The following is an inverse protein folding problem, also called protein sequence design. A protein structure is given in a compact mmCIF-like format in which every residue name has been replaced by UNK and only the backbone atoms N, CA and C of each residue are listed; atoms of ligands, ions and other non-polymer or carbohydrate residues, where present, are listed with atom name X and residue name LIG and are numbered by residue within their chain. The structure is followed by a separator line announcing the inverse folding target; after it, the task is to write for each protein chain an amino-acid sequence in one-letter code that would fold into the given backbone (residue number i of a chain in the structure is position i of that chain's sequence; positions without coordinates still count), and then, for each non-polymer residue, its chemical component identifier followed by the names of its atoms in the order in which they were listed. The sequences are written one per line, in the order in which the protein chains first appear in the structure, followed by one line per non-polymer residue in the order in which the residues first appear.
data_IF_037968996496
#
_entry.id   IF_037968996496
#
_cell.length_a   1.000
_cell.length_b   1.000
_cell.length_c   1.000
_cell.angle_alpha   90.00
_cell.angle_beta   90.00
_cell.angle_gamma   90.00
#
_symmetry.space_group_name_H-M   'P 1'
#
loop_
_entity.id
_entity.type
_entity.pdbx_description
1 polymer ?
#
# COMPACT_ATOMS: atom_id res chain seq x y z
N UNK A 1 11.08 -6.74 17.63
CA UNK A 1 10.62 -6.26 16.20
C UNK A 1 9.18 -5.90 16.14
N UNK A 2 8.77 -4.86 15.93
CA UNK A 2 7.69 -3.96 15.33
C UNK A 2 6.88 -4.30 14.97
N UNK A 3 5.94 -5.32 15.65
CA UNK A 3 4.99 -5.89 14.26
C UNK A 3 3.89 -4.35 14.48
N UNK A 4 3.76 -3.64 13.49
CA UNK A 4 2.90 -2.90 12.91
C UNK A 4 1.89 -3.83 12.70
N UNK A 5 0.77 -4.50 13.80
CA UNK A 5 0.25 -5.61 12.29
C UNK A 5 -1.01 -4.91 11.96
N UNK A 6 -0.62 -4.75 10.55
CA UNK A 6 -1.31 -4.33 9.30
C UNK A 6 -2.55 -5.22 9.89
N UNK A 7 -3.87 -4.75 9.97
CA UNK A 7 -4.84 -5.75 10.34
C UNK A 7 -5.53 -5.99 9.16
N UNK A 8 -5.16 -6.18 7.85
CA UNK A 8 -5.65 -5.75 6.69
C UNK A 8 -7.19 -6.18 6.76
N UNK A 9 -7.57 -5.14 6.12
CA UNK A 9 -9.00 -4.79 6.72
C UNK A 9 -10.02 -6.14 5.75
N UNK A 10 -11.33 -6.41 5.64
CA UNK A 10 -12.34 -7.53 5.53
C UNK A 10 -12.44 -6.09 4.20
N UNK A 11 -12.56 -6.74 3.11
CA UNK A 11 -12.38 -6.53 1.46
C UNK A 11 -13.93 -5.09 1.00
N UNK A 12 -14.46 -6.04 1.60
CA UNK A 12 -16.06 -5.12 1.94
C UNK A 12 -15.96 -3.83 2.58
N UNK A 13 -15.11 -3.41 3.13
CA UNK A 13 -14.89 -2.65 4.17
C UNK A 13 -13.84 -1.42 3.30
N UNK A 14 -13.51 -1.74 2.06
CA UNK A 14 -12.59 -0.96 1.33
C UNK A 14 -13.14 0.01 1.05
N UNK A 15 -12.57 1.23 0.02
CA UNK A 15 -13.50 2.38 -0.47
C UNK A 15 -12.25 2.33 -1.88
N UNK A 16 -12.87 2.78 -2.90
CA UNK A 16 -12.21 2.90 -4.15
C UNK A 16 -12.02 4.19 -4.19
N UNK A 17 -11.09 4.64 -4.54
CA UNK A 17 -10.59 5.95 -5.43
C UNK A 17 -10.04 5.92 -6.83
N UNK A 18 -10.25 6.85 -7.43
CA UNK A 18 -9.64 6.82 -9.06
C UNK A 18 -9.36 8.24 -9.33
N UNK A 19 -8.06 8.06 -9.92
CA UNK A 19 -7.62 9.49 -10.49
C UNK A 19 -5.90 9.07 -10.99
N UNK A 20 -5.80 10.52 -11.82
CA UNK A 20 -4.42 10.42 -12.20
C UNK A 20 -3.20 10.48 -11.05
N UNK A 21 -2.42 9.81 -10.66
CA UNK A 21 -0.98 10.12 -10.07
C UNK A 21 -0.40 11.71 -10.17
N UNK A 22 -0.59 12.47 -9.17
CA UNK A 22 0.27 14.02 -9.17
C UNK A 22 2.05 13.94 -8.83
N UNK A 23 1.70 13.42 -7.60
CA UNK A 23 3.21 13.41 -7.04
C UNK A 23 3.41 12.06 -5.82
N UNK A 24 4.67 11.84 -5.89
CA UNK A 24 5.36 10.79 -5.81
C UNK A 24 6.21 10.56 -4.23
N UNK A 25 6.59 10.43 -3.59
CA UNK A 25 7.38 10.63 -2.59
C UNK A 25 7.99 9.54 -1.93
N UNK A 26 9.09 8.83 -1.50
CA UNK A 26 9.60 8.09 -0.57
C UNK A 26 9.66 8.57 1.03
N UNK A 27 8.76 8.28 2.21
CA UNK A 27 8.90 8.77 3.41
C UNK A 27 9.46 6.96 4.42
N UNK A 28 10.62 7.87 4.85
CA UNK A 28 11.07 7.18 6.18
C UNK A 28 10.12 7.11 7.42
N UNK A 29 9.50 6.08 7.61
CA UNK A 29 8.57 5.93 8.34
C UNK A 29 8.78 5.69 9.82
N UNK A 30 9.84 5.83 10.38
CA UNK A 30 10.24 6.18 11.68
C UNK A 30 10.74 7.86 12.18
N UNK A 31 11.24 8.59 11.01
CA UNK A 31 11.15 10.17 11.25
C UNK A 31 10.28 10.55 10.13
N UNK A 32 9.57 9.94 9.42
CA UNK A 32 8.16 10.84 8.94
C UNK A 32 8.90 11.79 7.98
N UNK A 33 10.03 11.52 7.40
CA UNK A 33 10.97 12.73 7.23
C UNK A 33 11.31 12.03 5.23
N UNK A 34 10.99 13.06 4.41
CA UNK A 34 11.10 12.46 2.68
C UNK A 34 12.50 12.30 2.68
N UNK A 35 13.24 11.25 2.08
CA UNK A 35 14.01 10.31 1.31
C UNK A 35 13.86 10.19 0.01
N UNK A 36 15.30 9.85 -0.51
CA UNK A 36 15.44 9.36 -1.64
C UNK A 36 16.26 7.97 -1.81
N UNK A 37 16.12 7.01 -0.29
CA UNK A 37 16.63 6.18 -0.10
C UNK A 37 16.35 5.15 0.48
N UNK A 38 15.67 3.75 -0.37
CA UNK A 38 14.95 2.60 -0.21
C UNK A 38 15.94 2.26 1.28
N UNK A 39 14.92 1.68 2.38
CA UNK A 39 14.97 1.36 3.29
C UNK A 39 13.96 0.40 3.69
N UNK A 40 14.06 -1.12 4.37
CA UNK A 40 12.65 -1.78 5.34
C UNK A 40 12.05 -0.91 5.54
N UNK A 41 12.49 0.17 6.13
CA UNK A 41 11.30 0.77 7.36
C UNK A 41 10.76 2.50 6.87
N UNK A 42 10.71 2.18 4.97
CA UNK A 42 9.76 3.17 4.26
C UNK A 42 8.67 3.12 3.98
N UNK A 43 7.90 3.98 3.25
CA UNK A 43 6.59 3.82 2.96
C UNK A 43 6.40 4.63 1.60
N UNK A 44 5.89 4.40 0.30
CA UNK A 44 5.93 5.24 -0.88
C UNK A 44 4.77 6.14 -0.33
N UNK A 45 4.44 7.19 -0.46
CA UNK A 45 3.13 8.46 -0.42
C UNK A 45 3.41 8.67 -1.89
N UNK A 46 2.06 8.93 -2.31
CA UNK A 46 1.22 9.73 -3.35
C UNK A 46 -0.15 10.26 -3.13
N UNK A 47 -0.26 10.82 -4.07
CA UNK A 47 -1.32 12.16 -4.18
C UNK A 47 -2.22 11.68 -5.58
N UNK A 48 -3.35 12.42 -5.35
CA UNK A 48 -4.15 11.97 -6.95
C UNK A 48 -4.51 13.92 -7.62
N UNK A 49 -4.14 13.96 -8.67
CA UNK A 49 -4.69 15.15 -9.24
C UNK A 49 -5.36 16.30 -8.67
N UNK A 50 -7.28 15.04 -8.32
CA UNK A 50 -8.07 15.88 -7.85
C UNK A 50 -8.26 16.01 -6.31
N UNK A 51 -7.31 15.34 -5.63
CA UNK A 51 -7.79 15.47 -4.25
C UNK A 51 -6.63 15.75 -3.66
N UNK A 52 -6.24 15.86 -2.07
CA UNK A 52 -5.38 16.17 -1.21
C UNK A 52 -4.74 15.09 -0.03
N UNK A 53 -5.78 13.73 -0.73
CA UNK A 53 -5.39 12.78 0.06
C UNK A 53 -4.35 12.03 -0.21
N UNK A 54 -3.19 11.68 0.67
CA UNK A 54 -2.47 11.38 0.50
C UNK A 54 -2.16 9.64 0.73
N UNK A 55 -2.08 8.87 -0.07
CA UNK A 55 -2.38 7.43 -0.23
C UNK A 55 -0.74 6.99 0.02
N UNK A 56 -0.81 6.21 0.62
CA UNK A 56 0.48 4.98 1.15
C UNK A 56 0.68 4.08 1.11
N UNK A 57 1.73 3.60 0.52
CA UNK A 57 2.05 1.96 0.23
C UNK A 57 3.46 1.29 0.87
N UNK A 58 3.34 0.49 2.12
CA UNK A 58 4.42 0.21 3.15
C UNK A 58 5.43 -0.64 1.88
N UNK A 59 6.40 -0.33 2.23
CA UNK A 59 8.00 -1.24 2.13
C UNK A 59 7.33 -2.88 1.96
N UNK A 60 6.81 -3.22 2.92
CA UNK A 60 6.61 -4.58 3.13
C UNK A 60 5.35 -5.40 1.95
N UNK A 61 4.68 -4.48 1.59
CA UNK A 61 3.89 -4.74 -0.09
C UNK A 61 4.21 -5.05 -0.97
N UNK A 62 3.76 -6.02 -1.67
CA UNK A 62 4.32 -7.14 -2.66
C UNK A 62 4.50 -5.87 -3.74
N UNK A 63 5.82 -6.31 -4.60
CA UNK A 63 5.95 -5.30 -5.47
C UNK A 63 6.48 -3.77 -5.36
N UNK A 64 6.60 -3.54 -3.88
CA UNK A 64 7.00 -1.98 -3.77
C UNK A 64 7.85 -1.20 -5.11
N UNK A 65 9.01 -1.72 -5.08
CA UNK A 65 10.35 -1.07 -5.80
C UNK A 65 9.61 -0.70 -7.14
N UNK A 66 8.44 -1.48 -7.73
CA UNK A 66 7.62 -1.46 -9.22
C UNK A 66 6.70 0.07 -8.75
N UNK A 67 6.37 -0.02 -7.77
CA UNK A 67 5.34 1.12 -7.95
C UNK A 67 6.34 2.38 -7.49
N UNK A 68 7.11 2.71 -6.86
CA UNK A 68 7.90 3.52 -7.10
C UNK A 68 8.59 3.74 -8.38
N UNK A 69 8.99 2.95 -9.15
CA UNK A 69 9.53 3.17 -10.55
C UNK A 69 8.76 3.40 -11.91
N UNK A 70 6.83 2.95 -11.19
CA UNK A 70 6.20 3.02 -12.45
C UNK A 70 5.13 3.43 -12.35
N UNK A 71 4.51 3.94 -11.12
CA UNK A 71 3.54 4.23 -10.61
C UNK A 71 3.41 5.93 -11.22
N UNK A 72 2.47 6.04 -11.79
CA UNK A 72 2.42 7.11 -13.33
C UNK A 72 0.52 6.54 -13.66
N UNK A 73 0.00 7.68 -14.37
CA UNK A 73 -1.24 7.76 -14.72
C UNK A 73 -2.21 7.41 -14.09
N UNK A 74 -3.28 6.94 -14.75
CA UNK A 74 -4.67 6.40 -13.81
C UNK A 74 -4.55 5.37 -13.21
N UNK A 75 -4.70 5.92 -12.00
CA UNK A 75 -4.76 4.77 -11.10
C UNK A 75 -6.28 4.16 -10.16
N UNK A 76 -6.84 3.32 -9.82
CA UNK A 76 -7.74 2.43 -9.17
C UNK A 76 -6.79 2.22 -7.64
N UNK A 77 -7.46 2.82 -6.29
CA UNK A 77 -6.98 2.64 -5.71
C UNK A 77 -7.96 2.46 -3.98
N UNK A 78 -7.77 1.09 -3.46
CA UNK A 78 -8.76 0.85 -2.43
C UNK A 78 -8.00 1.16 -1.28
N UNK A 79 -8.78 1.43 -0.14
CA UNK A 79 -8.30 2.09 1.46
C UNK A 79 -9.08 1.68 2.30
N UNK A 80 -9.12 1.49 3.14
CA UNK A 80 -10.01 1.72 4.73
C UNK A 80 -10.79 2.69 4.76
N UNK A 81 -12.34 2.07 4.57
CA UNK A 81 -13.16 3.54 4.62
C UNK A 81 -13.19 4.58 6.10
N UNK A 82 -12.65 3.71 6.83
CA UNK A 82 -12.64 4.39 8.45
C UNK A 82 -11.40 5.14 7.91
N UNK A 83 -10.41 5.21 7.32
CA UNK A 83 -9.22 6.01 7.67
C UNK A 83 -9.76 7.15 6.52
N UNK A 84 -10.30 7.24 6.06
CA UNK A 84 -10.74 8.33 5.84
C UNK A 84 -11.46 9.57 6.05
N UNK A 85 -10.48 11.14 5.76
CA UNK A 85 -10.69 12.41 6.69
C UNK A 85 -10.05 12.50 7.87
N UNK A 86 -9.57 11.09 8.37
CA UNK A 86 -8.39 11.44 9.27
C UNK A 86 -7.28 11.99 9.67
N UNK A 87 -6.68 12.80 8.68
CA UNK A 87 -5.73 13.81 8.13
C UNK A 87 -4.11 12.66 8.18
N UNK A 88 -4.38 11.68 8.15
CA UNK A 88 -3.33 10.58 8.36
C UNK A 88 -3.29 10.01 6.73
N UNK A 89 -1.97 9.49 6.36
CA UNK A 89 -2.22 8.62 5.03
C UNK A 89 -2.42 7.52 4.98
N UNK A 90 -3.37 7.54 3.94
CA UNK A 90 -4.15 6.33 4.06
C UNK A 90 -3.59 5.09 3.45
N UNK A 91 -3.44 3.64 4.18
CA UNK A 91 -3.15 2.78 3.86
C UNK A 91 -3.52 2.02 2.54
N UNK A 92 -2.81 1.79 1.19
CA UNK A 92 -3.33 0.99 0.10
C UNK A 92 -3.30 -0.13 0.47
N UNK A 93 -4.73 -0.76 0.16
CA UNK A 93 -4.62 -2.75 0.24
C UNK A 93 -4.72 -3.28 -1.34
N UNK A 94 -5.01 -2.19 -2.34
CA UNK A 94 -5.05 -2.95 -3.33
C UNK A 94 -4.92 -1.76 -4.65
N UNK A 95 -4.09 -1.85 -5.94
CA UNK A 95 -3.63 -1.00 -6.72
C UNK A 95 -3.85 -1.55 -8.17
N UNK A 96 -4.33 -0.46 -9.11
CA UNK A 96 -4.90 -1.26 -10.95
C UNK A 96 -4.40 -0.28 -11.02
N UNK A 97 -3.35 -0.14 -12.10
CA UNK A 97 -2.98 1.44 -13.04
C UNK A 97 -3.55 0.67 -14.21
N UNK A 98 -4.11 2.22 -15.05
CA UNK A 98 -4.84 1.73 -16.28
C UNK A 98 -3.53 3.00 -17.28
N UNK A 99 -2.55 1.93 -18.04
CA UNK A 99 -1.72 2.69 -19.02
C UNK A 99 -2.62 2.68 -20.54
N UNK A 100 -2.07 3.76 -21.62
CA UNK A 100 -2.09 3.65 -22.54
C UNK A 100 -1.88 2.11 -23.89
N UNK A 101 -2.71 1.91 -24.73
CA UNK A 101 -3.05 0.88 -25.21
C UNK A 101 -1.50 0.15 -25.87
N UNK A 102 -0.60 1.23 -26.20
CA UNK A 102 0.84 1.45 -26.46
C UNK A 102 2.14 1.07 -25.60
N UNK A 103 1.64 1.53 -24.22
CA UNK A 103 2.78 1.55 -23.01
C UNK A 103 3.67 0.10 -23.45
N UNK A 104 4.78 0.54 -23.19
CA UNK A 104 5.92 -0.05 -23.08
C UNK A 104 6.31 -1.62 -22.06
N UNK A 105 5.68 -0.87 -20.60
CA UNK A 105 5.49 -1.79 -19.78
C UNK A 105 4.29 -2.33 -18.92
N UNK A 106 3.81 -3.01 -18.45
CA UNK A 106 2.71 -3.86 -18.66
C UNK A 106 2.12 -2.65 -16.87
N UNK A 107 0.71 -2.41 -17.05
CA UNK A 107 0.20 -2.14 -15.78
C UNK A 107 0.50 -2.75 -14.58
N UNK A 108 0.71 -1.82 -13.80
CA UNK A 108 0.77 -1.97 -12.63
C UNK A 108 -0.59 -2.88 -11.95
N UNK A 109 -0.59 -3.91 -11.15
CA UNK A 109 -1.55 -4.65 -10.49
C UNK A 109 -1.27 -5.72 -9.16
N UNK A 110 -1.72 -5.07 -8.17
CA UNK A 110 -1.56 -5.33 -6.76
C UNK A 110 -2.76 -5.60 -6.53
N UNK A 111 -3.02 -6.98 -6.60
CA UNK A 111 -4.75 -7.74 -5.56
C UNK A 111 -4.32 -7.51 -3.72
N UNK A 112 -5.74 -7.18 -3.86
CA UNK A 112 -5.87 -7.87 -2.13
C UNK A 112 -5.52 -8.72 -1.28
N UNK A 113 -5.54 -9.42 -2.04
CA UNK A 113 -5.30 -11.26 -1.75
C UNK A 113 -3.51 -11.47 -1.87
N UNK A 114 -3.28 -10.55 -2.67
CA UNK A 114 -1.57 -11.03 -2.63
C UNK A 114 -0.87 -10.11 -1.37
N UNK A 115 -1.73 -8.90 -0.40
CA UNK A 115 -1.36 -8.35 0.36
C UNK A 115 -2.09 -9.27 1.77
N UNK A 116 -3.15 -9.82 1.47
CA UNK A 116 -3.70 -10.69 2.38
C UNK A 116 -2.97 -11.76 3.04
N UNK A 117 -2.69 -12.74 2.26
CA UNK A 117 -2.16 -14.06 1.97
C UNK A 117 -0.65 -13.95 2.88
N UNK A 118 -0.13 -13.20 3.21
CA UNK A 118 1.22 -13.53 3.22
C UNK A 118 0.66 -13.04 4.89
N UNK A 119 0.28 -11.95 5.15
CA UNK A 119 -0.20 -11.47 6.60
C UNK A 119 -0.81 -12.90 7.41
N UNK A 120 -1.76 -13.20 6.64
CA UNK A 120 -2.53 -14.60 7.15
C UNK A 120 -1.84 -16.01 7.99
N UNK A 121 -0.85 -16.22 6.62
CA UNK A 121 -0.02 -17.20 6.85
C UNK A 121 1.15 -17.22 8.45
N UNK A 122 1.77 -15.84 8.73
CA UNK A 122 1.91 -15.52 9.72
C UNK A 122 1.46 -15.54 11.31
N UNK A 123 0.01 -15.05 10.75
CA UNK A 123 -0.88 -14.95 11.83
C UNK A 123 -0.92 -16.61 12.68
N UNK A 124 -1.50 -17.65 11.49
CA UNK A 124 -1.45 -19.13 11.76
C UNK A 124 -0.47 -19.33 12.13
N UNK A 125 1.09 -19.39 11.93
CA UNK A 125 2.30 -19.61 12.29
C UNK A 125 2.68 -19.28 13.84
N UNK A 126 2.00 -17.80 14.38
CA UNK A 126 1.66 -17.61 15.85
C UNK A 126 1.04 -17.98 16.61
N UNK A 127 -0.44 -18.61 16.16
CA UNK A 127 -1.38 -19.04 16.82
C UNK A 127 -0.48 -20.27 17.00
N UNK A 128 0.27 -20.94 15.95
CA UNK A 128 0.34 -22.55 16.32
C UNK A 128 1.86 -22.77 17.54
N UNK A 129 2.98 -21.98 17.17
CA UNK A 129 3.63 -21.25 18.30
C UNK A 129 2.70 -21.23 19.77
N UNK A 130 2.14 -20.80 19.97
CA UNK A 130 1.27 -20.29 21.14
C UNK A 130 0.61 -21.32 21.29
N UNK A 131 0.17 -21.85 20.52
CA UNK A 131 -0.08 -23.32 21.56
C UNK A 131 0.63 -24.28 21.39
N UNK A 132 1.90 -24.38 20.74
CA UNK A 132 3.05 -25.49 21.45
C UNK A 132 3.37 -24.86 22.82
N UNK A 133 3.19 -23.64 23.03
CA UNK A 133 3.79 -23.13 24.48
C UNK A 133 3.24 -23.62 25.82
N UNK A 134 1.83 -23.74 25.59
CA UNK A 134 0.91 -24.23 26.61
C UNK A 134 0.96 -25.50 27.05
#
# INVERSE_FOLDING_TARGET
FYNLGSNVPPKEALHKFSGTVDKLSIIDDLSGVQTGFMKPMNSIHFTLEEGEEIFRYPSSWPGYTKIYEQLSFHVDVWVQRSDIGNGEPMVVFRLEQQVPENWIVPPLSISYERIAEPQSRTRRSYVQLGTILL
#
